data_IF_294358875109
#
_entry.id   IF_294358875109
#
_cell.length_a   1.000
_cell.length_b   1.000
_cell.length_c   1.000
_cell.angle_alpha   90.00
_cell.angle_beta   90.00
_cell.angle_gamma   90.00
#
_symmetry.space_group_name_H-M   'P 1'
#
loop_
_entity.id
_entity.type
_entity.pdbx_description
1 polymer ?
#
# COMPACT_ATOMS: atom_id res chain seq x y z
N UNK A 1 20.80 -45.49 -33.15
CA UNK A 1 20.94 -44.42 -33.88
C UNK A 1 21.58 -43.36 -32.51
N UNK A 2 22.70 -42.78 -32.61
CA UNK A 2 23.49 -41.72 -32.04
C UNK A 2 22.52 -40.76 -31.47
N UNK A 3 22.09 -40.23 -29.75
CA UNK A 3 21.28 -39.02 -29.56
C UNK A 3 21.70 -37.96 -30.33
N UNK A 4 20.62 -37.18 -30.79
CA UNK A 4 20.98 -35.77 -31.09
C UNK A 4 21.65 -35.20 -30.05
N UNK A 5 22.74 -34.09 -30.18
CA UNK A 5 23.03 -33.99 -29.09
C UNK A 5 22.39 -32.32 -28.59
N UNK A 6 21.58 -31.87 -29.61
CA UNK A 6 20.61 -30.98 -29.22
C UNK A 6 19.76 -31.08 -27.64
N UNK A 7 19.46 -32.29 -27.13
CA UNK A 7 18.26 -32.58 -26.53
C UNK A 7 18.42 -32.05 -24.98
N UNK A 8 19.56 -31.91 -24.65
CA UNK A 8 19.34 -31.86 -23.24
C UNK A 8 20.13 -29.91 -23.35
N UNK A 9 20.84 -29.22 -24.01
CA UNK A 9 20.65 -27.79 -24.24
C UNK A 9 19.63 -27.18 -24.18
N UNK A 10 18.55 -28.16 -24.91
CA UNK A 10 16.83 -27.12 -25.05
C UNK A 10 16.57 -27.45 -23.92
N UNK A 11 16.49 -28.27 -22.91
CA UNK A 11 15.94 -28.42 -22.21
C UNK A 11 16.88 -27.47 -20.26
N UNK A 12 17.52 -27.99 -20.39
CA UNK A 12 18.78 -26.58 -19.87
C UNK A 12 18.15 -25.23 -19.92
N UNK A 13 18.41 -24.52 -21.06
CA UNK A 13 18.08 -23.46 -21.49
C UNK A 13 16.23 -23.02 -21.51
N UNK A 14 15.38 -23.56 -21.24
CA UNK A 14 14.13 -23.29 -21.04
C UNK A 14 14.18 -23.15 -19.34
N UNK A 15 15.15 -24.31 -18.54
CA UNK A 15 15.03 -24.36 -16.81
C UNK A 15 15.62 -23.16 -16.35
N UNK A 16 16.67 -22.74 -17.28
CA UNK A 16 17.28 -21.29 -16.79
C UNK A 16 16.28 -20.32 -17.52
N UNK A 17 15.58 -19.70 -17.89
CA UNK A 17 14.96 -19.27 -18.75
C UNK A 17 13.82 -18.80 -17.47
N UNK A 18 13.35 -20.40 -17.07
CA UNK A 18 12.45 -20.07 -15.63
C UNK A 18 12.87 -19.05 -14.60
N UNK A 19 13.87 -19.37 -14.31
CA UNK A 19 14.78 -19.20 -13.15
C UNK A 19 14.43 -17.23 -13.42
N UNK A 20 15.72 -17.05 -14.51
CA UNK A 20 15.35 -15.74 -14.71
C UNK A 20 14.33 -14.67 -15.10
N UNK A 21 13.18 -15.51 -15.49
CA UNK A 21 11.73 -14.28 -15.29
C UNK A 21 11.52 -14.96 -13.98
N UNK A 22 11.53 -15.99 -13.10
CA UNK A 22 11.00 -15.74 -11.56
C UNK A 22 11.95 -15.02 -10.67
N UNK A 23 13.03 -14.56 -11.11
CA UNK A 23 14.10 -13.64 -10.35
C UNK A 23 13.70 -12.20 -10.62
N UNK A 24 13.44 -11.93 -11.94
CA UNK A 24 13.19 -10.68 -12.51
C UNK A 24 11.69 -10.55 -11.87
N UNK A 25 10.45 -11.31 -11.72
CA UNK A 25 9.42 -10.86 -10.86
C UNK A 25 9.66 -10.77 -9.40
N UNK A 26 10.27 -10.95 -8.99
CA UNK A 26 10.88 -10.69 -7.36
C UNK A 26 11.80 -9.89 -7.03
N UNK A 27 12.52 -9.59 -7.90
CA UNK A 27 13.25 -8.13 -7.92
C UNK A 27 12.28 -7.06 -8.09
N UNK A 28 11.44 -7.47 -9.10
CA UNK A 28 10.49 -5.78 -9.34
C UNK A 28 9.67 -5.80 -8.45
N UNK A 29 9.22 -7.10 -7.91
CA UNK A 29 7.87 -7.05 -6.36
C UNK A 29 8.73 -6.73 -4.84
N UNK A 30 9.73 -6.94 -5.03
CA UNK A 30 10.87 -6.61 -4.01
C UNK A 30 10.89 -4.97 -4.27
N UNK A 31 11.15 -4.48 -5.22
CA UNK A 31 11.18 -3.36 -5.30
C UNK A 31 10.59 -2.16 -4.86
N UNK A 32 9.12 -2.71 -5.28
CA UNK A 32 8.04 -2.03 -4.87
C UNK A 32 7.58 -2.12 -3.24
N UNK A 33 8.37 -2.99 -2.72
CA UNK A 33 7.88 -3.24 -1.38
C UNK A 33 9.11 -2.34 -1.05
N UNK A 34 9.85 -1.74 -1.11
CA UNK A 34 11.22 -1.18 -1.08
C UNK A 34 10.87 0.60 -0.97
N UNK A 35 10.01 0.43 -1.83
CA UNK A 35 9.77 2.25 -2.02
C UNK A 35 8.30 2.01 -1.36
N UNK A 36 7.76 1.16 -0.79
CA UNK A 36 6.56 1.34 0.34
C UNK A 36 7.23 1.07 1.78
N UNK A 37 8.26 0.63 1.99
CA UNK A 37 8.88 0.93 2.83
C UNK A 37 9.49 2.76 3.26
N UNK A 38 10.27 3.12 2.49
CA UNK A 38 10.96 4.48 2.24
C UNK A 38 10.44 5.38 1.31
N UNK A 39 9.40 5.55 1.79
CA UNK A 39 8.75 6.47 0.17
C UNK A 39 9.34 7.85 0.67
N UNK A 40 9.60 8.53 1.27
CA UNK A 40 10.31 9.75 1.89
C UNK A 40 11.59 9.59 3.12
N UNK A 41 12.56 10.10 2.81
CA UNK A 41 13.50 10.16 3.69
C UNK A 41 13.36 10.49 5.25
N UNK A 42 12.66 11.21 5.73
CA UNK A 42 12.10 11.38 6.70
C UNK A 42 10.81 10.44 7.12
N UNK A 43 11.44 9.84 8.77
CA UNK A 43 10.05 8.93 9.37
C UNK A 43 9.35 9.80 9.83
N UNK A 44 7.75 9.37 9.50
CA UNK A 44 6.98 10.68 9.86
C UNK A 44 6.39 10.01 12.21
N UNK A 45 6.89 8.87 12.10
CA UNK A 45 6.89 8.73 13.58
C UNK A 45 7.90 9.53 14.56
N UNK A 46 9.04 9.36 14.06
CA UNK A 46 10.36 10.14 14.55
C UNK A 46 10.08 11.34 14.77
N UNK A 47 9.75 12.01 13.84
CA UNK A 47 9.40 13.83 13.84
C UNK A 47 7.79 13.64 14.79
N UNK A 48 6.66 12.95 14.88
CA UNK A 48 6.20 13.21 15.49
C UNK A 48 6.55 13.07 17.15
N UNK A 49 7.71 12.05 17.59
CA UNK A 49 8.31 11.89 18.46
C UNK A 49 9.11 13.15 18.77
N UNK A 50 9.81 13.82 17.90
CA UNK A 50 10.64 14.90 18.20
C UNK A 50 10.35 16.10 18.17
N UNK A 51 8.82 16.34 17.86
CA UNK A 51 8.24 17.40 18.23
C UNK A 51 7.47 17.62 19.49
N UNK A 52 7.30 16.18 20.11
CA UNK A 52 6.87 16.31 20.90
C UNK A 52 5.19 16.79 21.14
N UNK A 53 4.49 16.98 23.04
CA UNK A 53 3.11 17.42 22.53
C UNK A 53 3.24 18.70 22.46
N UNK A 54 4.39 19.53 22.44
CA UNK A 54 3.47 21.23 22.13
C UNK A 54 4.42 21.88 21.21
N UNK A 55 4.54 21.31 19.73
CA UNK A 55 5.55 21.75 18.83
C UNK A 55 5.30 23.10 18.54
N UNK A 56 6.49 24.03 18.40
CA UNK A 56 6.05 25.30 17.97
C UNK A 56 6.75 25.76 16.88
N UNK A 57 6.28 27.38 16.17
CA UNK A 57 7.57 27.69 15.02
C UNK A 57 9.19 27.14 15.06
N UNK A 58 9.44 27.47 15.74
CA UNK A 58 11.29 27.64 15.87
C UNK A 58 11.25 26.09 15.96
N UNK A 59 10.95 25.06 16.08
CA UNK A 59 10.85 23.28 15.94
C UNK A 59 10.61 23.27 14.06
N UNK A 60 9.45 24.00 13.34
CA UNK A 60 9.66 24.17 11.76
C UNK A 60 10.56 24.66 11.51
N UNK A 61 11.34 25.51 11.88
CA UNK A 61 12.40 26.18 10.93
C UNK A 61 13.49 25.18 11.42
N UNK A 62 13.56 24.93 12.52
CA UNK A 62 14.34 23.91 12.76
C UNK A 62 14.73 22.49 11.90
N UNK A 63 13.76 21.77 11.52
CA UNK A 63 13.10 20.89 11.12
C UNK A 63 13.56 21.06 9.12
N UNK A 64 13.04 22.21 9.19
CA UNK A 64 13.20 22.95 7.57
C UNK A 64 15.09 22.91 7.36
N UNK A 65 15.92 23.28 8.52
CA UNK A 65 17.42 23.74 8.41
C UNK A 65 17.69 22.28 7.78
N UNK A 66 17.33 21.53 9.09
CA UNK A 66 17.81 19.92 9.04
C UNK A 66 18.05 19.16 7.37
N UNK A 67 16.84 19.87 6.43
CA UNK A 67 16.20 18.99 5.40
C UNK A 67 16.74 19.71 4.30
N UNK A 68 17.31 20.99 4.51
CA UNK A 68 17.73 22.00 3.13
C UNK A 68 18.61 21.43 2.30
N UNK A 69 19.95 20.11 2.90
CA UNK A 69 20.90 20.02 2.36
C UNK A 69 20.68 18.39 1.82
N UNK A 70 19.45 18.20 1.85
CA UNK A 70 19.55 16.67 1.82
C UNK A 70 18.96 16.42 0.43
N UNK A 71 19.87 15.61 -0.55
CA UNK A 71 19.66 15.27 -1.30
C UNK A 71 18.26 15.32 -2.63
N UNK A 72 18.16 13.85 -1.30
CA UNK A 72 17.20 13.28 -1.93
C UNK A 72 15.38 13.85 -1.17
N UNK A 73 15.13 14.47 -0.32
CA UNK A 73 14.07 15.30 0.56
C UNK A 73 13.53 16.38 -0.51
N UNK A 74 13.40 16.08 -1.63
CA UNK A 74 12.73 17.33 -2.65
C UNK A 74 11.14 17.86 -1.68
N UNK A 75 10.27 16.29 -1.40
CA UNK A 75 9.28 16.26 -0.95
C UNK A 75 8.61 17.00 0.14
N UNK A 76 9.84 16.84 1.29
CA UNK A 76 9.79 17.28 2.68
C UNK A 76 10.03 18.92 2.52
N UNK A 77 10.97 19.29 1.60
CA UNK A 77 11.41 20.94 1.49
C UNK A 77 9.76 21.34 1.05
N UNK A 78 9.76 20.82 0.34
CA UNK A 78 8.00 21.54 -0.53
C UNK A 78 7.16 21.54 0.82
N UNK A 79 6.89 20.34 1.18
CA UNK A 79 5.60 20.01 2.48
C UNK A 79 6.41 21.46 3.42
N UNK A 80 7.54 21.68 3.96
CA UNK A 80 7.71 22.52 4.78
C UNK A 80 7.74 24.10 4.30
N UNK A 81 7.73 24.28 2.94
CA UNK A 81 7.86 25.13 2.48
C UNK A 81 5.82 25.70 2.32
N UNK A 82 5.32 24.58 1.80
CA UNK A 82 3.94 24.85 1.80
C UNK A 82 3.38 25.16 3.60
N UNK A 83 4.08 24.51 4.68
CA UNK A 83 3.03 24.93 6.18
C UNK A 83 4.21 26.31 6.49
N UNK A 84 4.58 26.42 5.70
CA UNK A 84 5.61 28.18 5.66
C UNK A 84 4.68 29.42 5.40
N UNK A 85 3.57 28.83 4.47
CA UNK A 85 2.39 29.61 3.92
C UNK A 85 1.93 30.61 4.95
N UNK A 86 1.72 31.92 4.35
CA UNK A 86 0.94 33.03 5.39
C UNK A 86 -0.75 32.70 4.35
N UNK A 87 -1.71 32.81 5.61
CA UNK A 87 -3.16 32.42 5.52
C UNK A 87 -4.00 31.22 5.40
N UNK A 88 -4.43 30.78 6.32
CA UNK A 88 -4.72 29.38 6.37
C UNK A 88 -5.41 28.57 5.25
N UNK A 89 -5.97 29.10 4.11
CA UNK A 89 -6.54 28.30 2.68
C UNK A 89 -5.73 28.01 1.86
N UNK A 90 -4.68 29.18 1.81
CA UNK A 90 -3.39 28.68 0.89
C UNK A 90 -2.51 27.60 1.53
N UNK A 91 -2.37 27.73 2.62
CA UNK A 91 -1.65 26.65 3.40
C UNK A 91 -2.48 25.16 3.07
N UNK A 92 -3.67 25.05 3.71
CA UNK A 92 -3.95 24.30 3.34
C UNK A 92 -4.36 23.32 1.94
N UNK A 93 -4.45 24.16 0.80
CA UNK A 93 -4.73 23.92 -0.21
C UNK A 93 -3.13 23.05 -0.62
N UNK A 94 -1.57 23.87 -0.44
CA UNK A 94 -0.51 23.69 -0.70
C UNK A 94 -0.10 22.20 -0.22
N UNK A 95 -0.49 22.12 1.52
CA UNK A 95 -0.84 20.63 2.29
C UNK A 95 -1.01 19.77 1.47
N UNK A 96 -2.56 20.13 1.06
CA UNK A 96 -3.24 18.73 0.34
C UNK A 96 -2.78 18.79 -0.93
N UNK A 97 -2.06 19.38 -1.50
CA UNK A 97 -1.02 19.04 -2.94
C UNK A 97 0.25 18.09 -2.53
N UNK A 98 0.63 18.41 -1.41
CA UNK A 98 1.77 17.78 -0.68
C UNK A 98 1.33 16.06 -0.59
N UNK A 99 0.40 16.06 0.36
CA UNK A 99 -0.23 14.49 0.48
C UNK A 99 -0.50 14.09 -0.96
N UNK A 100 -1.59 14.82 -2.19
CA UNK A 100 -1.24 14.13 -3.27
C UNK A 100 -0.16 13.72 -3.75
N UNK A 101 0.42 14.36 -3.98
CA UNK A 101 2.18 13.97 -4.41
C UNK A 101 2.19 12.79 -3.85
N UNK A 102 2.52 13.12 -2.60
CA UNK A 102 2.94 11.19 -1.54
C UNK A 102 2.29 10.25 -1.91
N UNK A 103 1.04 10.61 -2.31
CA UNK A 103 -0.33 9.30 -2.23
C UNK A 103 0.51 8.85 -3.72
N UNK A 104 0.48 9.75 -4.71
CA UNK A 104 1.32 8.86 -6.50
C UNK A 104 2.57 8.45 -6.28
N UNK A 105 3.29 9.03 -5.37
CA UNK A 105 4.44 8.58 -5.28
C UNK A 105 4.72 7.21 -4.32
N UNK A 106 3.89 6.72 -3.74
CA UNK A 106 3.43 5.94 -2.65
C UNK A 106 2.45 4.52 -3.97
N UNK A 107 1.56 4.55 -4.79
CA UNK A 107 1.36 4.44 -5.83
C UNK A 107 1.57 3.78 -7.14
N UNK A 108 2.86 4.92 -7.25
CA UNK A 108 4.02 4.52 -8.25
C UNK A 108 4.64 2.95 -8.01
N UNK A 109 4.25 1.90 -9.25
CA UNK A 109 4.40 0.82 -9.11
C UNK A 109 3.45 -0.48 -8.15
N UNK A 110 2.16 0.07 -7.33
CA UNK A 110 1.64 -0.61 -6.78
C UNK A 110 0.89 -2.05 -7.94
N UNK A 111 0.78 -1.96 -9.42
CA UNK A 111 0.11 -2.76 -10.27
C UNK A 111 1.39 -3.80 -10.46
N UNK A 112 2.30 -3.89 -9.71
CA UNK A 112 3.81 -4.27 -10.48
C UNK A 112 3.77 -5.86 -9.76
N UNK A 113 3.19 -6.17 -8.54
CA UNK A 113 3.48 -7.15 -7.70
C UNK A 113 2.40 -8.41 -8.72
N UNK A 114 1.15 -7.77 -8.30
CA UNK A 114 0.41 -8.34 -9.11
C UNK A 114 0.34 -8.80 -10.78
N UNK A 115 0.72 -8.06 -11.64
CA UNK A 115 1.55 -7.76 -13.00
C UNK A 115 2.31 -9.31 -13.09
N UNK A 116 3.36 -9.20 -12.12
CA UNK A 116 4.49 -10.00 -12.01
C UNK A 116 4.03 -11.76 -11.28
N UNK A 117 3.04 -11.56 -9.97
CA UNK A 117 2.29 -12.97 -9.98
C UNK A 117 1.67 -13.65 -11.48
N UNK A 118 1.02 -12.47 -12.02
CA UNK A 118 0.36 -13.20 -13.78
C UNK A 118 1.02 -13.97 -14.41
N UNK A 119 2.41 -13.07 -14.78
CA UNK A 119 3.40 -13.76 -15.45
C UNK A 119 4.16 -14.44 -15.26
N UNK A 120 4.40 -14.88 -14.02
CA UNK A 120 5.39 -15.79 -13.09
C UNK A 120 4.13 -17.28 -13.28
N UNK A 121 3.25 -17.23 -13.19
CA UNK A 121 2.18 -18.68 -13.57
C UNK A 121 2.29 -18.74 -14.71
N UNK A 122 2.01 -18.03 -15.49
CA UNK A 122 1.74 -17.88 -16.97
C UNK A 122 3.17 -18.61 -17.47
N UNK A 123 3.73 -18.25 -17.62
CA UNK A 123 5.34 -18.67 -17.78
C UNK A 123 5.93 -19.49 -17.35
N UNK A 124 5.71 -20.30 -15.86
CA UNK A 124 6.67 -21.26 -15.37
C UNK A 124 5.19 -22.24 -15.76
N UNK A 125 4.11 -22.07 -16.06
CA UNK A 125 3.28 -23.43 -16.54
C UNK A 125 3.65 -23.69 -18.29
N UNK A 126 3.76 -22.37 -19.11
CA UNK A 126 4.25 -22.72 -20.39
C UNK A 126 5.52 -23.09 -20.51
N UNK A 127 6.41 -22.92 -19.85
CA UNK A 127 7.66 -23.40 -19.88
C UNK A 127 7.97 -24.97 -19.43
N UNK A 128 7.02 -25.27 -18.42
CA UNK A 128 7.34 -26.37 -17.98
C UNK A 128 6.15 -27.43 -18.99
N UNK A 129 5.19 -26.81 -19.93
CA UNK A 129 4.90 -27.71 -21.08
C UNK A 129 5.85 -28.09 -22.06
N UNK A 130 6.69 -26.69 -22.21
CA UNK A 130 7.63 -26.97 -22.91
C UNK A 130 8.90 -27.92 -22.94
N UNK A 131 9.50 -27.99 -21.33
CA UNK A 131 9.97 -29.46 -21.21
C UNK A 131 9.41 -30.74 -21.19
N UNK A 132 8.34 -30.83 -21.24
CA UNK A 132 7.22 -32.03 -21.28
C UNK A 132 6.99 -32.29 -23.06
N UNK A 133 7.08 -31.41 -23.54
CA UNK A 133 6.79 -31.37 -25.08
C UNK A 133 8.66 -31.57 -26.01
N UNK A 134 9.54 -31.05 -25.25
CA UNK A 134 10.97 -31.22 -25.65
C UNK A 134 11.68 -32.57 -25.15
N UNK A 135 11.12 -33.29 -24.30
CA UNK A 135 11.55 -34.22 -23.58
C UNK A 135 10.87 -35.28 -24.52
N UNK A 136 9.63 -35.42 -24.40
CA UNK A 136 8.75 -36.62 -25.63
C UNK A 136 9.57 -36.03 -26.49
N UNK A 137 9.49 -35.69 -27.44
CA UNK A 137 9.97 -35.25 -29.00
C UNK A 137 10.95 -35.88 -29.29
N UNK A 138 12.09 -35.75 -27.80
CA UNK A 138 13.40 -36.17 -27.94
C UNK A 138 13.77 -37.36 -27.72
N UNK A 139 12.64 -37.99 -27.12
CA UNK A 139 12.35 -39.58 -26.10
C UNK A 139 13.51 -40.27 -26.83
N UNK A 140 14.42 -41.22 -26.69
CA UNK A 140 15.11 -42.43 -26.90
C UNK A 140 14.19 -43.39 -26.71
N UNK A 141 14.32 -44.44 -27.99
CA UNK A 141 14.11 -45.22 -27.72
C UNK A 141 14.38 -46.55 -26.81
N UNK A 142 13.89 -46.50 -25.73
CA UNK A 142 14.25 -47.01 -24.91
C UNK A 142 13.24 -48.04 -24.29
N UNK A 143 12.92 -49.04 -24.22
CA UNK A 143 11.74 -49.82 -23.69
C UNK A 143 12.41 -50.78 -21.93
N UNK A 144 11.15 -51.16 -21.23
CA UNK A 144 11.03 -51.48 -19.82
C UNK A 144 11.72 -49.91 -19.00
N UNK A 145 12.30 -50.76 -17.78
CA UNK A 145 12.40 -49.69 -16.59
C UNK A 145 13.51 -48.12 -17.41
N UNK A 146 14.66 -48.49 -17.94
CA UNK A 146 15.03 -47.10 -18.43
C UNK A 146 14.39 -46.27 -19.15
N UNK A 147 13.40 -46.61 -19.59
CA UNK A 147 12.39 -45.64 -20.08
C UNK A 147 11.22 -45.18 -19.10
N UNK A 148 10.61 -45.90 -18.62
CA UNK A 148 9.76 -45.40 -17.64
C UNK A 148 10.94 -44.44 -16.39
N UNK A 149 12.30 -44.35 -16.34
CA UNK A 149 13.10 -43.68 -15.51
C UNK A 149 13.27 -42.41 -16.44
N UNK A 150 13.18 -42.32 -17.44
CA UNK A 150 13.30 -41.07 -18.49
C UNK A 150 12.51 -40.49 -18.34
N UNK A 151 10.91 -41.06 -18.62
CA UNK A 151 9.62 -40.32 -18.61
C UNK A 151 9.60 -39.85 -17.11
N UNK A 152 9.59 -40.36 -15.89
CA UNK A 152 9.75 -39.57 -14.65
C UNK A 152 10.43 -38.62 -14.60
N UNK A 153 11.69 -38.30 -15.20
CA UNK A 153 12.86 -37.43 -14.94
C UNK A 153 12.34 -36.22 -15.87
N UNK A 154 12.16 -36.58 -17.05
CA UNK A 154 11.18 -35.17 -18.00
C UNK A 154 10.32 -34.79 -16.82
N UNK A 155 9.22 -35.34 -16.52
CA UNK A 155 7.98 -34.95 -15.72
C UNK A 155 8.41 -34.01 -14.46
N UNK A 156 9.24 -34.78 -14.02
CA UNK A 156 10.09 -34.17 -12.30
C UNK A 156 10.68 -32.31 -12.74
N UNK A 157 11.24 -32.39 -13.85
CA UNK A 157 11.80 -31.50 -14.55
C UNK A 157 10.88 -30.63 -15.42
N UNK A 158 9.24 -30.84 -15.25
CA UNK A 158 8.55 -29.91 -16.20
C UNK A 158 7.72 -29.71 -14.76
N UNK A 159 7.56 -30.57 -13.77
CA UNK A 159 6.84 -29.91 -12.41
C UNK A 159 7.64 -29.06 -12.05
N UNK A 160 8.96 -29.07 -11.47
CA UNK A 160 9.80 -28.10 -11.13
C UNK A 160 10.00 -27.15 -11.94
N UNK A 161 9.91 -26.70 -13.22
CA UNK A 161 9.70 -25.32 -13.96
C UNK A 161 8.53 -24.65 -13.11
N UNK A 162 7.22 -25.73 -13.34
CA UNK A 162 6.04 -25.09 -13.07
C UNK A 162 6.38 -24.60 -11.59
N UNK A 163 6.76 -25.44 -10.83
CA UNK A 163 6.54 -24.65 -9.10
C UNK A 163 7.31 -23.74 -9.02
N UNK A 164 8.45 -23.39 -10.04
CA UNK A 164 9.37 -22.10 -9.72
C UNK A 164 8.44 -21.00 -9.90
N UNK A 165 7.06 -21.37 -11.35
CA UNK A 165 6.25 -19.88 -11.63
C UNK A 165 5.05 -19.78 -10.37
N UNK A 166 4.74 -21.03 -9.73
CA UNK A 166 3.56 -21.03 -8.61
C UNK A 166 4.44 -20.23 -7.45
N UNK A 167 5.84 -20.44 -7.07
CA UNK A 167 6.70 -19.98 -5.96
C UNK A 167 6.78 -18.41 -5.78
N UNK A 168 7.10 -18.27 -7.57
CA UNK A 168 7.10 -16.64 -7.24
C UNK A 168 5.92 -16.17 -7.38
N UNK A 169 4.88 -16.72 -8.07
CA UNK A 169 3.30 -16.19 -8.17
C UNK A 169 2.63 -15.81 -6.53
N UNK A 170 3.22 -16.56 -5.43
CA UNK A 170 3.14 -16.96 -4.13
C UNK A 170 3.80 -15.48 -3.39
N UNK A 171 5.25 -15.09 -3.90
CA UNK A 171 5.78 -14.39 -3.43
C UNK A 171 4.91 -12.91 -3.56
N UNK A 172 4.84 -12.84 -4.78
CA UNK A 172 4.84 -11.55 -5.55
C UNK A 172 2.99 -11.34 -5.22
N UNK A 173 2.18 -12.10 -4.59
CA UNK A 173 0.75 -11.72 -3.72
C UNK A 173 1.25 -11.71 -2.49
N UNK A 174 2.38 -12.15 -2.02
CA UNK A 174 2.28 -11.72 -0.67
C UNK A 174 3.08 -10.32 -0.52
N UNK A 175 3.96 -9.94 -0.83
CA UNK A 175 4.91 -8.58 -1.22
C UNK A 175 3.61 -7.56 -1.44
N UNK A 176 2.49 -7.85 -2.36
CA UNK A 176 1.52 -7.12 -2.26
C UNK A 176 0.94 -6.78 -1.84
N UNK A 177 -0.11 -7.54 -0.77
CA UNK A 177 -0.55 -7.75 0.43
C UNK A 177 0.05 -7.30 1.79
N UNK A 178 1.40 -7.07 1.59
CA UNK A 178 2.32 -6.61 2.49
C UNK A 178 2.40 -5.31 2.53
N UNK A 179 3.05 -4.86 1.00
CA UNK A 179 3.05 -3.34 0.40
C UNK A 179 1.96 -2.63 0.46
N UNK A 180 0.86 -3.15 0.84
CA UNK A 180 -0.58 -2.20 0.88
C UNK A 180 -0.70 -2.15 2.44
N UNK A 181 -0.10 -2.95 3.20
CA UNK A 181 -0.41 -2.85 5.16
C UNK A 181 0.72 -2.07 5.24
N UNK A 182 1.58 -1.85 4.43
CA UNK A 182 2.82 -0.99 4.68
C UNK A 182 2.68 0.44 4.32
N UNK A 183 2.14 0.50 3.35
CA UNK A 183 1.16 2.06 2.92
C UNK A 183 0.39 2.70 3.28
N UNK A 184 -0.77 1.72 3.94
CA UNK A 184 -1.70 2.46 4.73
C UNK A 184 -1.13 2.63 5.95
N UNK A 185 -0.56 2.08 6.82
CA UNK A 185 0.24 2.79 7.84
C UNK A 185 1.19 3.85 7.91
N UNK A 186 1.42 4.12 6.77
CA UNK A 186 2.39 4.89 6.62
C UNK A 186 1.43 6.66 5.94
N UNK A 187 0.62 6.11 5.04
CA UNK A 187 -0.14 7.35 5.17
C UNK A 187 -0.89 7.96 6.58
N UNK A 188 -1.12 7.04 7.44
CA UNK A 188 -2.09 7.48 8.62
C UNK A 188 -0.89 8.13 9.79
N UNK A 189 0.68 7.26 9.96
CA UNK A 189 1.69 8.12 10.03
C UNK A 189 1.90 9.57 9.68
N UNK A 190 1.56 9.73 8.15
CA UNK A 190 1.98 11.00 7.71
C UNK A 190 0.76 11.83 8.13
N UNK A 191 -0.56 11.64 8.12
CA UNK A 191 -1.19 12.56 8.95
C UNK A 191 -1.34 12.92 9.87
N UNK A 192 -1.20 12.30 11.09
CA UNK A 192 -0.49 12.60 11.89
C UNK A 192 0.71 13.56 12.51
N UNK A 193 1.66 13.72 11.46
CA UNK A 193 2.70 14.09 11.57
C UNK A 193 2.45 15.40 10.97
N UNK A 194 1.24 15.13 9.43
CA UNK A 194 0.65 17.17 9.00
C UNK A 194 0.04 17.81 10.22
N UNK A 195 -1.22 16.77 11.21
CA UNK A 195 -1.88 17.69 11.72
C UNK A 195 -1.15 18.18 12.92
N UNK A 196 0.33 17.67 13.34
CA UNK A 196 0.96 18.14 14.36
C UNK A 196 1.64 19.41 13.89
N UNK A 197 2.57 19.31 12.52
CA UNK A 197 2.93 20.47 11.98
C UNK A 197 2.38 21.10 11.44
N UNK A 198 1.06 21.65 11.04
CA UNK A 198 -0.06 22.26 11.08
C UNK A 198 -0.57 23.24 12.22
N UNK A 199 -0.59 22.42 13.35
CA UNK A 199 -0.71 23.03 14.47
C UNK A 199 0.32 23.46 15.16
N UNK A 200 1.98 23.51 14.89
CA UNK A 200 2.79 24.48 15.31
C UNK A 200 3.20 25.27 14.69
N UNK A 201 2.57 25.86 13.04
CA UNK A 201 2.01 26.62 11.58
C UNK A 201 1.09 27.75 12.29
N UNK A 202 0.01 27.11 12.97
CA UNK A 202 -0.78 27.46 12.81
C UNK A 202 -0.71 29.05 14.12
N UNK A 203 -0.01 28.56 15.29
CA UNK A 203 0.31 30.01 16.17
C UNK A 203 -1.00 30.25 16.46
N UNK A 204 -0.77 31.10 17.90
CA UNK A 204 -2.02 31.39 18.79
C UNK A 204 -3.08 32.07 17.90
N UNK A 205 -2.95 32.59 17.03
CA UNK A 205 -3.72 33.75 16.38
C UNK A 205 -4.40 33.59 14.97
N UNK A 206 -4.33 32.12 14.71
CA UNK A 206 -5.58 31.40 13.86
C UNK A 206 -6.58 30.62 14.62
N UNK A 207 -6.85 31.11 15.76
CA UNK A 207 -8.42 30.81 16.14
C UNK A 207 -9.49 31.23 15.09
N UNK A 208 -10.64 29.87 14.97
CA UNK A 208 -11.51 30.44 14.37
C UNK A 208 -12.38 31.66 14.65
N UNK A 209 -12.49 32.89 14.13
CA UNK A 209 -13.48 33.96 14.26
C UNK A 209 -14.83 33.69 14.72
N UNK A 210 -15.26 32.54 15.02
CA UNK A 210 -16.78 31.99 14.97
C UNK A 210 -17.46 32.03 16.39
N UNK A 211 -16.98 32.58 17.58
CA UNK A 211 -17.18 32.04 18.69
C UNK A 211 -17.83 33.83 19.15
N UNK A 212 -18.22 34.55 18.70
CA UNK A 212 -18.80 36.12 18.60
C UNK A 212 -19.96 36.83 17.99
N UNK A 213 -20.71 35.48 17.92
CA UNK A 213 -21.96 35.95 17.65
C UNK A 213 -23.27 34.54 18.67
N UNK A 214 -23.80 35.07 19.32
CA UNK A 214 -24.78 34.17 20.54
C UNK A 214 -24.40 34.29 21.82
N UNK A 215 -24.33 35.51 22.45
CA UNK A 215 -24.92 35.94 23.52
C UNK A 215 -26.17 36.74 23.51
N UNK A 216 -26.85 36.97 22.84
CA UNK A 216 -28.37 37.65 23.06
C UNK A 216 -28.92 37.05 24.60
N UNK A 217 -28.18 37.29 25.53
CA UNK A 217 -28.77 37.16 26.82
C UNK A 217 -30.20 37.69 27.10
N UNK A 218 -31.46 37.79 26.98
CA UNK A 218 -32.75 38.13 27.09
C UNK A 218 -33.15 37.83 28.08
N UNK A 219 -33.00 37.80 29.51
CA UNK A 219 -33.87 37.54 30.58
C UNK A 219 -34.99 37.51 30.78
N UNK A 220 -35.78 36.51 31.58
CA UNK A 220 -37.33 36.20 31.46
C UNK A 220 -37.49 36.85 33.18
N UNK A 221 -38.74 38.01 32.58
CA UNK A 221 -39.41 38.85 33.50
C UNK A 221 -40.12 37.65 34.80
N UNK A 222 -40.18 37.49 36.06
CA UNK A 222 -40.72 36.84 37.04
C UNK A 222 -42.39 37.13 36.66
N UNK A 223 -43.50 36.16 36.81
CA UNK A 223 -44.87 35.67 37.11
C UNK A 223 -45.88 36.28 35.96
N UNK A 224 -46.65 35.22 36.21
CA UNK A 224 -48.17 35.19 35.53
C UNK A 224 -48.40 33.84 36.11
N UNK A 225 -49.18 33.02 36.91
CA UNK A 225 -49.93 31.97 36.66
C UNK A 225 -50.93 32.35 36.15
N UNK A 226 -51.64 30.96 35.64
CA UNK A 226 -53.38 30.91 35.68
C UNK A 226 -53.26 29.21 34.24
N UNK A 227 -52.94 28.06 35.26
CA UNK A 227 -54.47 27.30 35.28
C UNK A 227 -54.53 26.49 33.90
N UNK A 228 -54.90 25.21 34.15
CA UNK A 228 -55.61 24.19 32.97
C UNK A 228 -54.59 23.10 32.06
N UNK A 229 -54.77 22.01 32.21
CA UNK A 229 -55.73 21.01 32.31
C UNK A 229 -55.48 20.39 31.64
N UNK A 230 -55.69 19.01 32.04
CA UNK A 230 -55.88 17.89 31.41
C UNK A 230 -54.65 16.89 30.59
N UNK A 231 -53.98 15.84 31.75
CA UNK A 231 -54.19 14.63 31.20
C UNK A 231 -55.01 13.83 30.16
N UNK A 232 -55.08 13.07 29.53
CA UNK A 232 -54.89 11.56 29.81
C UNK A 232 -54.13 10.93 28.57
N UNK A 233 -53.53 9.90 28.97
CA UNK A 233 -53.59 9.03 28.48
C UNK A 233 -53.66 8.50 26.77
N UNK A 234 -52.42 8.25 26.30
CA UNK A 234 -52.85 7.58 24.83
C UNK A 234 -51.71 6.61 24.00
N UNK A 235 -51.64 5.07 24.49
CA UNK A 235 -51.15 4.01 23.84
C UNK A 235 -50.78 4.28 22.73
N UNK A 236 -49.77 3.21 21.81
CA UNK A 236 -49.20 2.77 21.25
C UNK A 236 -48.38 1.40 21.08
N UNK A 237 -48.88 0.63 20.70
CA UNK A 237 -48.47 -0.98 20.75
C UNK A 237 -47.12 -1.25 19.41
N UNK A 238 -46.79 -2.85 19.17
CA UNK A 238 -46.38 -2.77 17.81
C UNK A 238 -44.76 -3.02 18.66
N UNK A 239 -44.46 -4.14 18.38
CA UNK A 239 -44.58 -5.64 17.95
C UNK A 239 -43.73 -5.51 15.92
N UNK A 240 -43.36 -6.78 16.47
CA UNK A 240 -43.38 -7.21 14.84
C UNK A 240 -42.11 -6.93 14.04
N UNK A 241 -41.11 -8.28 13.53
CA UNK A 241 -40.92 -8.84 12.01
C UNK A 241 -39.54 -8.39 11.91
N UNK A 242 -38.73 -9.37 11.97
CA UNK A 242 -38.92 -10.34 10.78
C UNK A 242 -37.32 -11.19 10.86
N UNK A 243 -36.02 -12.05 11.11
CA UNK A 243 -35.92 -13.55 10.55
C UNK A 243 -36.53 -13.25 9.14
N UNK A 244 -34.86 -13.46 8.44
CA UNK A 244 -34.46 -14.40 7.01
C UNK A 244 -33.07 -14.32 7.06
N UNK A 245 -32.21 -15.43 7.63
CA UNK A 245 -32.10 -16.58 6.76
C UNK A 245 -32.03 -16.13 5.04
N UNK A 246 -30.62 -16.11 4.84
CA UNK A 246 -30.03 -16.87 3.76
C UNK A 246 -28.28 -17.34 4.15
#
# INVERSE_FOLDING_TARGET
>A
MPARPGSIEGSVVIIAASIVMALACVLASGRRLWLAAKPTVIHPDDVVAWLGPSPDRSKLEALRAMVADVPDADWERDLLDALAQEGSEARAALVNEQLTELDLRMQRWARVPRVCASVSTSFGILLGTLVLRNGLANAPDLSGEVGELFVRGVFRDAMSVAAFGIVGTAFCIAVHAHARRMTRARLEATDRMIEKLEGAAAGPSDEPHDAARGTDRRSPEPGERLEGGGDPAGSSEADGSARTEK
#
